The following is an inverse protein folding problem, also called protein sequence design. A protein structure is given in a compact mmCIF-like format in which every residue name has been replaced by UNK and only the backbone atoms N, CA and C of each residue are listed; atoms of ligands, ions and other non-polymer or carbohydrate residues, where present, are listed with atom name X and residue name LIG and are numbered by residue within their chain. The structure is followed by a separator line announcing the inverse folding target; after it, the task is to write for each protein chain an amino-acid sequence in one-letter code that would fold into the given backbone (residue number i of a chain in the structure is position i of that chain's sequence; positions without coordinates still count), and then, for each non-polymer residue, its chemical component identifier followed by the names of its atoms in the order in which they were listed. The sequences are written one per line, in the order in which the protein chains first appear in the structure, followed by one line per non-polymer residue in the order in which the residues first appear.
data_IF_677002902475
#
_entry.id   IF_677002902475
#
_cell.length_a   1.000
_cell.length_b   1.000
_cell.length_c   1.000
_cell.angle_alpha   90.00
_cell.angle_beta   90.00
_cell.angle_gamma   90.00
#
_symmetry.space_group_name_H-M   'P 1'
#
loop_
_entity.id
_entity.type
_entity.pdbx_description
1 polymer ?
#
# COMPACT_ATOMS: atom_id res chain seq x y z
N UNK A 1 -29.72 5.53 9.54
CA UNK A 1 -29.34 5.44 8.06
C UNK A 1 -27.71 4.41 7.60
N UNK A 2 -28.62 2.91 7.68
CA UNK A 2 -27.99 1.72 7.07
C UNK A 2 -27.94 1.32 6.02
N UNK A 3 -26.61 1.97 4.89
CA UNK A 3 -26.54 2.05 3.77
C UNK A 3 -26.09 0.26 3.53
N UNK A 4 -26.66 -0.45 2.30
CA UNK A 4 -26.23 -1.54 1.68
C UNK A 4 -24.71 -1.66 2.03
N UNK A 5 -23.70 -0.99 1.91
CA UNK A 5 -22.75 -1.22 2.58
C UNK A 5 -22.23 -1.89 3.66
N UNK A 6 -22.86 -0.78 4.83
CA UNK A 6 -22.35 -1.64 5.70
C UNK A 6 -23.24 -2.70 5.64
N UNK A 7 -24.23 -3.24 6.08
CA UNK A 7 -24.80 -4.54 5.76
C UNK A 7 -23.77 -5.67 5.07
N UNK A 8 -23.13 -5.02 3.67
CA UNK A 8 -22.14 -6.16 3.47
C UNK A 8 -20.63 -6.20 3.81
N UNK A 9 -20.33 -5.17 4.48
CA UNK A 9 -18.85 -5.28 5.83
C UNK A 9 -19.36 -5.87 6.64
N UNK A 10 -20.49 -5.40 7.84
CA UNK A 10 -20.97 -6.43 8.74
C UNK A 10 -21.32 -8.17 8.45
N UNK A 11 -21.36 -8.43 7.63
CA UNK A 11 -22.44 -9.53 7.13
C UNK A 11 -21.43 -10.62 7.33
N UNK A 12 -21.52 -11.88 8.16
CA UNK A 12 -21.35 -12.83 8.74
C UNK A 12 -21.80 -13.89 7.65
N UNK A 13 -20.97 -14.68 7.07
CA UNK A 13 -21.13 -15.78 6.36
C UNK A 13 -20.26 -16.99 6.39
N UNK A 14 -20.40 -18.02 6.26
CA UNK A 14 -19.59 -19.07 6.21
C UNK A 14 -18.22 -18.78 5.03
N UNK A 15 -17.36 -18.53 5.61
CA UNK A 15 -15.60 -18.43 4.99
C UNK A 15 -15.49 -19.25 4.62
N UNK A 16 -15.27 -19.65 2.62
CA UNK A 16 -14.42 -20.94 1.85
C UNK A 16 -13.24 -20.91 2.44
N UNK A 17 -12.32 -22.36 3.03
CA UNK A 17 -11.20 -21.88 3.03
C UNK A 17 -10.15 -21.78 1.95
N UNK A 18 -8.66 -20.93 2.49
CA UNK A 18 -7.70 -20.45 1.45
C UNK A 18 -7.28 -21.44 0.29
N UNK A 19 -7.68 -21.18 -1.11
CA UNK A 19 -7.14 -21.80 -1.69
C UNK A 19 -5.40 -22.13 -1.42
N UNK A 20 -4.50 -22.94 -2.13
CA UNK A 20 -2.93 -22.92 -2.62
C UNK A 20 -3.16 -21.68 -3.43
N UNK A 21 -3.75 -21.31 -4.18
CA UNK A 21 -3.03 -19.57 -5.14
C UNK A 21 -3.37 -18.83 -3.99
N UNK A 22 -4.20 -18.48 -3.36
CA UNK A 22 -4.18 -17.54 -2.02
C UNK A 22 -3.04 -17.56 -1.32
N UNK A 23 -2.73 -18.77 -0.85
CA UNK A 23 -1.63 -18.69 0.28
C UNK A 23 -0.11 -19.30 -0.29
N UNK A 24 -0.20 -19.23 -2.34
CA UNK A 24 0.92 -18.87 -2.72
C UNK A 24 1.06 -16.96 -3.09
N UNK A 25 0.39 -16.45 -3.14
CA UNK A 25 -0.06 -14.94 -3.18
C UNK A 25 0.61 -14.33 -2.09
N UNK A 26 0.05 -15.14 -0.87
CA UNK A 26 0.46 -14.21 0.53
C UNK A 26 1.65 -14.43 0.85
N UNK A 27 2.02 -15.72 0.27
CA UNK A 27 3.60 -16.31 1.06
C UNK A 27 4.55 -15.44 -0.11
N UNK A 28 4.25 -15.38 -1.48
CA UNK A 28 5.06 -14.31 -2.04
C UNK A 28 4.97 -12.70 -1.89
N UNK A 29 3.66 -12.61 -1.53
CA UNK A 29 4.43 -10.91 -0.99
C UNK A 29 4.61 -10.89 0.20
N UNK A 30 4.52 -11.67 1.02
CA UNK A 30 5.03 -11.47 2.20
C UNK A 30 6.63 -11.86 2.29
N UNK A 31 7.32 -12.42 1.31
CA UNK A 31 8.58 -12.61 0.85
C UNK A 31 8.98 -11.05 0.82
N UNK A 32 8.47 -10.91 -0.67
CA UNK A 32 8.61 -9.53 -1.28
C UNK A 32 8.64 -8.37 -0.22
N UNK A 33 7.79 -8.02 0.68
CA UNK A 33 7.46 -7.67 1.36
C UNK A 33 8.58 -7.65 2.64
N UNK A 34 8.72 -8.47 2.85
CA UNK A 34 10.25 -8.75 3.49
C UNK A 34 11.24 -8.87 3.28
N UNK A 35 11.82 -8.99 2.10
CA UNK A 35 12.93 -8.80 1.69
C UNK A 35 13.43 -7.11 1.33
N UNK A 36 12.07 -6.04 1.08
CA UNK A 36 12.21 -5.08 0.84
C UNK A 36 12.11 -4.44 2.85
N UNK A 37 12.11 -4.80 3.67
CA UNK A 37 11.91 -4.35 4.92
C UNK A 37 13.98 -4.52 4.98
N UNK A 38 14.06 -5.89 4.46
CA UNK A 38 15.63 -6.00 4.80
C UNK A 38 16.54 -5.35 4.40
N UNK A 39 16.49 -4.98 3.13
CA UNK A 39 16.68 -3.60 2.43
C UNK A 39 16.72 -2.40 3.07
N UNK A 40 15.45 -2.05 3.54
CA UNK A 40 15.55 -0.67 4.24
C UNK A 40 16.14 -0.89 5.72
N UNK A 41 16.37 -1.85 6.51
CA UNK A 41 16.61 -1.81 7.63
C UNK A 41 18.74 -2.04 7.49
N UNK A 42 18.80 -2.95 6.90
CA UNK A 42 20.76 -2.69 6.32
C UNK A 42 20.99 -1.11 5.63
N UNK A 43 20.13 -0.42 5.03
CA UNK A 43 20.62 0.75 4.60
C UNK A 43 20.01 2.09 5.33
N UNK A 44 19.58 1.93 6.90
CA UNK A 44 19.49 2.71 7.76
C UNK A 44 18.19 3.71 7.29
N UNK A 45 17.48 3.13 5.91
CA UNK A 45 16.16 3.66 5.50
C UNK A 45 14.88 3.17 5.57
N UNK A 46 14.48 3.00 6.82
CA UNK A 46 13.14 2.45 7.51
C UNK A 46 12.34 3.37 7.17
N UNK A 47 12.51 4.46 7.32
CA UNK A 47 10.92 5.67 7.42
C UNK A 47 10.47 5.30 5.65
N UNK A 48 11.17 4.63 4.79
CA UNK A 48 10.81 4.59 3.11
C UNK A 48 9.76 3.78 3.08
N UNK A 49 9.65 2.48 4.34
CA UNK A 49 8.40 1.73 4.31
C UNK A 49 7.42 2.27 4.68
N UNK A 50 7.04 4.00 4.68
CA UNK A 50 5.63 4.76 5.41
C UNK A 50 5.13 4.88 3.47
N UNK A 51 5.94 4.69 2.42
CA UNK A 51 5.82 4.76 0.81
C UNK A 51 4.47 4.03 0.67
N UNK A 52 3.61 4.69 0.00
CA UNK A 52 2.86 4.07 -0.19
C UNK A 52 2.20 3.21 -0.87
N UNK A 53 3.28 2.39 -1.52
CA UNK A 53 3.24 1.23 -2.37
C UNK A 53 3.99 -0.08 -1.35
N UNK A 54 4.66 0.55 -0.31
CA UNK A 54 5.16 -0.12 0.77
C UNK A 54 4.26 -0.77 1.82
N UNK A 55 2.81 0.57 2.04
CA UNK A 55 1.76 0.56 2.79
C UNK A 55 0.59 -0.67 2.65
N UNK A 56 0.72 -0.75 1.20
CA UNK A 56 -0.02 -0.92 0.51
C UNK A 56 0.05 -2.31 0.05
N UNK A 57 1.67 -2.96 0.14
CA UNK A 57 1.69 -4.43 0.06
C UNK A 57 1.52 -5.09 2.00
N UNK A 58 2.17 -3.94 3.00
CA UNK A 58 1.25 -4.43 4.17
C UNK A 58 0.25 -4.52 4.01
N UNK A 59 -0.95 -3.80 3.69
CA UNK A 59 -2.27 -3.71 4.08
C UNK A 59 -2.92 -4.82 3.48
N UNK A 60 -2.56 -5.42 2.18
CA UNK A 60 -2.67 -6.72 1.47
C UNK A 60 -2.18 -7.82 2.26
N UNK A 61 -1.38 -7.97 2.91
CA UNK A 61 -1.10 -9.08 3.57
C UNK A 61 -1.76 -9.31 5.28
N UNK A 62 -2.26 -7.60 5.38
CA UNK A 62 -2.98 -7.80 7.19
C UNK A 62 -4.39 -8.08 6.37
N UNK A 63 -4.90 -8.34 5.64
CA UNK A 63 -6.10 -8.19 5.16
C UNK A 63 -6.33 -9.57 4.58
N UNK A 64 -5.71 -10.27 3.97
CA UNK A 64 -5.27 -12.17 3.68
C UNK A 64 -5.13 -12.39 5.26
N UNK A 65 -4.53 -12.25 5.96
CA UNK A 65 -4.28 -12.90 7.28
C UNK A 65 -4.81 -12.88 8.00
N UNK A 66 -5.47 -11.79 8.17
CA UNK A 66 -7.04 -11.55 9.18
C UNK A 66 -7.77 -12.63 9.43
N UNK A 67 -8.30 -12.66 10.52
CA UNK A 67 -9.01 -13.83 11.66
C UNK A 67 -10.83 -13.56 11.18
N UNK A 68 -11.80 -13.42 9.70
CA UNK A 68 -12.16 -13.05 9.36
C UNK A 68 -13.70 -13.15 10.52
N UNK A 69 -13.26 -14.38 11.48
CA UNK A 69 -14.39 -15.03 12.15
C UNK A 69 -14.71 -14.37 13.44
N UNK A 70 -14.21 -12.67 13.95
CA UNK A 70 -14.41 -12.04 14.90
C UNK A 70 -14.77 -10.52 14.68
N UNK A 71 -14.15 -10.07 13.47
CA UNK A 71 -13.98 -9.01 13.10
C UNK A 71 -14.21 -8.58 11.89
N UNK A 72 -15.14 -8.80 10.70
CA UNK A 72 -14.68 -9.17 9.57
C UNK A 72 -15.00 -7.82 8.51
N UNK A 73 -15.34 -6.49 9.47
CA UNK A 73 -15.79 -5.05 9.15
C UNK A 73 -14.24 -4.62 8.56
N UNK A 74 -13.43 -4.65 9.35
CA UNK A 74 -11.66 -3.97 8.75
C UNK A 74 -10.86 -4.26 7.96
N UNK A 75 -10.89 -5.81 7.59
CA UNK A 75 -10.50 -6.00 6.88
C UNK A 75 -10.72 -6.22 5.21
N UNK A 76 -12.58 -6.27 5.29
CA UNK A 76 -13.21 -5.93 4.29
C UNK A 76 -13.04 -4.37 3.44
N UNK A 77 -13.06 -3.43 4.75
CA UNK A 77 -13.08 -1.52 4.28
C UNK A 77 -11.53 -1.73 3.99
N UNK A 78 -10.41 -2.39 4.07
CA UNK A 78 -9.55 -1.77 3.81
C UNK A 78 -9.00 -2.60 2.71
N UNK A 79 -9.77 -3.50 2.27
CA UNK A 79 -9.60 -3.95 0.65
C UNK A 79 -10.70 -3.11 0.00
N UNK A 80 -11.74 -2.56 0.39
CA UNK A 80 -12.70 -2.17 -0.41
C UNK A 80 -11.71 -0.48 -0.55
N UNK A 81 -10.98 0.09 0.64
CA UNK A 81 -10.45 1.19 0.03
C UNK A 81 -9.14 1.12 -1.15
N UNK A 82 -8.60 -0.08 -0.80
CA UNK A 82 -7.03 -0.09 -1.42
C UNK A 82 -7.70 -0.27 -2.91
N UNK A 83 -8.91 -0.67 -3.36
CA UNK A 83 -9.44 -0.94 -4.71
C UNK A 83 -9.03 0.32 -5.46
N UNK A 84 -9.49 1.88 -4.79
CA UNK A 84 -9.47 2.57 -5.19
C UNK A 84 -8.41 3.48 -4.92
N UNK A 85 -7.35 2.50 -4.54
CA UNK A 85 -5.72 3.45 -5.00
C UNK A 85 -4.99 2.66 -5.51
N UNK A 86 -5.44 1.67 -6.03
CA UNK A 86 -4.53 0.88 -6.58
C UNK A 86 -3.71 1.41 -8.18
N UNK A 87 -4.79 2.63 -8.38
CA UNK A 87 -3.33 3.30 -9.68
C UNK A 87 -2.22 3.38 -9.58
N UNK A 88 -1.79 3.80 -7.70
CA UNK A 88 -0.68 3.80 -7.64
C UNK A 88 0.73 3.04 -7.58
N UNK A 89 0.24 1.40 -7.76
CA UNK A 89 0.75 0.59 -8.12
C UNK A 89 1.31 0.42 -10.05
N UNK A 90 0.34 0.75 -10.69
CA UNK A 90 0.34 1.09 -11.64
C UNK A 90 1.03 2.05 -12.08
N UNK A 91 1.18 3.06 -11.56
CA UNK A 91 1.81 4.51 -12.08
C UNK A 91 3.51 4.08 -11.55
N UNK A 92 3.76 3.77 -10.53
CA UNK A 92 5.24 2.76 -10.23
C UNK A 92 5.45 2.05 -11.23
N UNK A 93 5.11 0.96 -11.74
CA UNK A 93 5.88 -0.04 -13.04
C UNK A 93 5.50 1.13 -14.35
N UNK A 94 4.92 2.00 -14.48
CA UNK A 94 4.94 3.04 -15.67
C UNK A 94 6.21 3.60 -15.38
N UNK A 95 5.95 4.33 -14.41
CA UNK A 95 7.86 4.99 -13.85
C UNK A 95 7.78 4.74 -12.48
N UNK A 96 9.12 4.16 -12.83
CA UNK A 96 9.67 3.13 -11.96
C UNK A 96 10.80 3.87 -11.70
N UNK A 97 11.30 4.25 -10.06
CA UNK A 97 12.15 4.77 -9.37
C UNK A 97 13.07 4.02 -9.12
N UNK A 98 14.17 3.98 -9.69
CA UNK A 98 15.01 2.98 -9.39
C UNK A 98 16.23 3.31 -9.23
N UNK A 99 16.44 5.22 -8.77
CA UNK A 99 17.94 5.51 -8.36
C UNK A 99 19.24 5.16 -6.99
N UNK A 100 17.96 4.40 -6.01
CA UNK A 100 18.02 4.15 -4.92
C UNK A 100 18.40 2.72 -4.82
N UNK A 101 18.12 1.92 -5.93
CA UNK A 101 18.01 0.33 -5.60
C UNK A 101 19.57 -0.60 -6.20
N UNK A 102 20.96 0.20 -5.45
CA UNK A 102 21.59 -0.62 -5.52
C UNK A 102 22.11 -2.10 -4.84
N UNK A 103 21.01 -2.42 -3.96
CA UNK A 103 21.55 -4.02 -3.59
C UNK A 103 20.84 -4.86 -4.19
N UNK A 104 21.30 -6.30 -4.19
CA UNK A 104 21.18 -7.26 -4.88
C UNK A 104 19.78 -7.70 -4.67
N UNK A 105 18.95 -8.11 -5.73
CA UNK A 105 17.51 -8.26 -5.84
C UNK A 105 16.27 -7.13 -5.64
N UNK A 106 16.94 -6.07 -5.33
CA UNK A 106 16.21 -4.68 -5.49
C UNK A 106 15.14 -4.43 -6.38
N UNK A 107 15.88 -4.34 -7.45
CA UNK A 107 15.48 -3.65 -8.78
C UNK A 107 13.96 -4.68 -9.07
N UNK A 108 14.67 -6.08 -9.26
CA UNK A 108 13.84 -7.32 -9.13
C UNK A 108 12.09 -7.23 -8.30
N UNK A 109 12.89 -7.37 -6.64
CA UNK A 109 12.08 -7.27 -5.97
C UNK A 109 10.81 -5.53 -6.00
N UNK A 110 11.27 -4.63 -6.65
CA UNK A 110 10.67 -3.49 -6.83
C UNK A 110 9.48 -4.15 -7.64
N UNK A 111 9.63 -4.47 -8.69
CA UNK A 111 8.98 -4.90 -9.47
C UNK A 111 7.82 -6.44 -8.99
N UNK A 112 8.50 -7.07 -8.90
CA UNK A 112 8.20 -8.06 -8.18
C UNK A 112 6.39 -7.56 -7.07
N UNK A 113 7.01 -6.96 -6.26
CA UNK A 113 5.95 -6.22 -5.16
C UNK A 113 4.69 -5.25 -5.82
N UNK A 114 5.39 -4.69 -6.81
CA UNK A 114 4.55 -3.75 -7.22
C UNK A 114 3.50 -4.55 -8.87
N UNK A 115 3.95 -5.43 -8.93
CA UNK A 115 2.91 -6.34 -9.60
C UNK A 115 1.98 -7.30 -8.66
N UNK A 116 2.50 -7.76 -7.54
CA UNK A 116 2.00 -8.08 -6.47
C UNK A 116 0.62 -7.47 -5.96
N UNK A 117 1.22 -6.29 -6.06
CA UNK A 117 -0.19 -5.34 -5.80
C UNK A 117 -1.38 -4.94 -6.24
N UNK A 118 -1.07 -5.43 -7.58
CA UNK A 118 -2.05 -5.06 -8.69
C UNK A 118 -2.38 -7.08 -8.52
N UNK A 119 -2.06 -7.75 -8.99
CA UNK A 119 -2.40 -9.25 -9.03
C UNK A 119 -3.06 -9.37 -7.76
N UNK A 120 -2.67 -9.55 -6.68
CA UNK A 120 -3.31 -9.94 -5.20
C UNK A 120 -4.86 -9.45 -5.20
N UNK A 121 -5.26 -7.93 -5.17
CA UNK A 121 -6.71 -7.44 -5.21
C UNK A 121 -7.44 -8.04 -6.45
N UNK A 122 -6.62 -7.83 -7.62
CA UNK A 122 -7.54 -8.56 -9.01
C UNK A 122 -7.93 -10.09 -8.82
N UNK A 123 -6.99 -10.68 -8.16
CA UNK A 123 -7.52 -11.88 -7.53
C UNK A 123 -8.56 -12.49 -6.29
N UNK A 124 -8.30 -11.00 -5.24
CA UNK A 124 -9.32 -11.25 -4.29
C UNK A 124 -10.62 -10.84 -4.29
N UNK A 125 -10.90 -9.79 -5.56
CA UNK A 125 -12.20 -9.49 -6.28
C UNK A 125 -12.73 -10.20 -6.35
N UNK A 126 -12.36 -11.28 -7.29
CA UNK A 126 -13.33 -12.70 -7.47
C UNK A 126 -13.70 -13.93 -6.84
N UNK A 127 -12.74 -13.50 -5.46
CA UNK A 127 -12.34 -14.66 -4.62
C UNK A 127 -14.15 -14.69 -3.71
N UNK A 128 -14.84 -15.27 -3.25
CA UNK A 128 -16.02 -15.63 -2.47
C UNK A 128 -15.88 -15.31 -0.95
N UNK A 129 -14.52 -15.33 -0.60
CA UNK A 129 -13.92 -15.39 0.59
C UNK A 129 -13.59 -13.97 0.77
N UNK A 130 -13.79 -13.37 0.32
CA UNK A 130 -13.37 -11.38 0.18
C UNK A 130 -15.14 -10.62 -0.08
N UNK A 131 -15.23 -9.88 0.52
CA UNK A 131 -16.76 -8.76 0.15
C UNK A 131 -16.00 -7.89 -0.55
N UNK A 132 -16.34 -7.33 -1.35
CA UNK A 132 -16.39 -6.51 -2.31
C UNK A 132 -17.58 -5.65 -2.58
N UNK A 133 -17.58 -3.96 -2.27
CA UNK A 133 -18.43 -2.84 -2.27
C UNK A 133 -19.15 -2.99 -3.80
N UNK A 134 -20.16 -3.05 -3.93
CA UNK A 134 -20.64 -2.01 -5.70
C UNK A 134 -20.34 -0.88 -5.12
N UNK A 135 -19.10 -0.61 -6.58
CA UNK A 135 -19.14 0.84 -7.07
C UNK A 135 -19.83 2.07 -6.67
N UNK A 136 -19.11 3.08 -5.81
CA UNK A 136 -20.08 4.10 -5.26
C UNK A 136 -19.20 5.38 -5.12
N UNK A 137 -19.89 6.34 -5.32
CA UNK A 137 -18.85 7.95 -5.42
C UNK A 137 -18.39 8.32 -4.19
N UNK A 138 -18.98 7.72 -2.94
CA UNK A 138 -19.29 7.60 -1.44
C UNK A 138 -18.10 6.88 -1.09
N UNK A 139 -17.48 5.83 -1.59
CA UNK A 139 -16.13 5.20 -1.62
C UNK A 139 -15.35 5.07 -1.96
N UNK A 140 -15.53 6.04 -3.15
CA UNK A 140 -14.53 6.66 -4.81
C UNK A 140 -14.05 7.90 -3.70
N UNK A 141 -14.68 8.82 -2.90
CA UNK A 141 -14.11 10.08 -2.27
C UNK A 141 -13.95 9.94 -0.99
N UNK A 142 -14.14 8.81 -0.49
CA UNK A 142 -13.53 8.72 1.37
C UNK A 142 -12.40 7.98 0.79
N UNK A 143 -12.38 7.20 -0.36
CA UNK A 143 -10.74 6.33 -0.09
C UNK A 143 -9.60 7.27 -0.61
N UNK A 144 -10.03 7.98 -1.69
CA UNK A 144 -9.48 9.21 -2.52
C UNK A 144 -8.74 10.51 -1.09
N UNK A 145 -9.67 10.77 -0.05
CA UNK A 145 -9.41 11.79 0.71
C UNK A 145 -8.79 11.21 1.58
N UNK A 146 -8.94 9.84 2.00
CA UNK A 146 -7.94 9.32 3.20
C UNK A 146 -6.57 8.66 2.16
N UNK A 147 -6.42 8.57 1.04
CA UNK A 147 -5.31 7.84 0.83
C UNK A 147 -4.67 9.83 0.44
N UNK A 148 -5.27 10.76 0.59
CA UNK A 148 -4.85 12.17 0.29
C UNK A 148 -4.11 12.76 1.75
N UNK A 149 -5.04 12.48 2.30
CA UNK A 149 -4.56 12.83 4.49
C UNK A 149 -3.15 11.85 4.29
N UNK A 150 -3.47 10.45 3.97
CA UNK A 150 -2.06 9.71 4.10
C UNK A 150 -0.80 10.26 3.50
N UNK A 151 -1.10 10.79 2.16
CA UNK A 151 0.11 11.06 1.57
C UNK A 151 0.66 12.30 1.60
N UNK A 152 -0.18 13.43 2.13
CA UNK A 152 0.50 14.52 2.17
C UNK A 152 0.43 14.81 3.02
N UNK A 153 -0.90 15.34 4.35
CA UNK A 153 -0.07 15.43 5.49
C UNK A 153 0.75 14.82 6.15
N UNK A 154 0.31 13.65 6.24
CA UNK A 154 1.05 12.41 7.17
C UNK A 154 2.73 12.36 6.98
N UNK A 155 2.82 11.76 5.74
CA UNK A 155 4.03 11.70 4.83
C UNK A 155 4.48 13.18 5.31
N UNK A 156 4.21 14.50 4.67
CA UNK A 156 4.80 15.22 4.60
C UNK A 156 5.55 15.82 6.10
N UNK A 157 4.66 15.52 6.91
CA UNK A 157 4.84 15.95 8.65
C UNK A 157 5.94 14.77 9.01
N UNK A 158 6.17 12.99 8.41
CA UNK A 158 7.78 12.70 8.39
C UNK A 158 8.79 13.23 7.61
N UNK A 159 8.39 13.55 6.13
CA UNK A 159 9.15 14.13 5.76
C UNK A 159 10.19 15.38 6.63
N UNK A 160 9.46 16.39 6.89
CA UNK A 160 9.92 17.43 7.86
C UNK A 160 10.66 16.80 8.71
N UNK A 161 10.36 16.67 9.34
CA UNK A 161 10.51 15.86 10.82
C UNK A 161 12.17 15.00 10.34
N UNK A 162 12.12 14.23 10.07
CA UNK A 162 13.19 13.35 9.05
C UNK A 162 14.15 13.62 8.50
N UNK A 163 14.29 14.79 7.31
CA UNK A 163 14.56 15.23 6.46
C UNK A 163 14.87 14.55 4.90
N UNK A 164 13.85 13.65 5.72
CA UNK A 164 13.98 12.68 4.07
C UNK A 164 12.38 13.21 3.30
N UNK A 165 12.61 13.03 1.62
CA UNK A 165 10.98 13.40 1.08
C UNK A 165 10.59 11.59 0.82
N UNK A 166 9.63 11.71 1.65
CA UNK A 166 8.92 10.71 1.60
C UNK A 166 7.88 10.36 0.58
N UNK A 167 7.24 11.78 0.16
CA UNK A 167 5.76 12.56 -0.39
C UNK A 167 6.84 12.46 -1.77
N UNK A 168 7.54 12.37 -1.98
CA UNK A 168 7.96 12.99 -3.31
C UNK A 168 7.88 14.23 -4.14
N UNK A 169 7.22 15.11 -3.19
CA UNK A 169 6.41 16.54 -3.39
C UNK A 169 7.13 17.81 -3.27
N UNK A 170 7.95 17.66 -2.29
CA UNK A 170 9.39 18.75 -1.86
C UNK A 170 10.83 18.72 -2.76
N UNK A 171 11.53 17.45 -2.87
CA UNK A 171 12.71 17.30 -3.85
C UNK A 171 12.58 15.90 -4.55
N UNK A 172 13.85 16.47 -5.71
CA UNK A 172 14.08 14.68 -6.02
C UNK A 172 14.37 13.85 -4.60
N UNK A 173 14.02 12.40 -4.83
CA UNK A 173 14.07 11.57 -3.85
C UNK A 173 15.84 10.86 -3.58
N UNK A 174 16.29 10.42 -2.87
CA UNK A 174 17.88 10.19 -2.71
C UNK A 174 18.71 11.58 -1.50
N UNK A 175 17.69 12.60 -1.85
CA UNK A 175 18.81 14.02 -0.68
C UNK A 175 17.93 14.00 0.03
N UNK A 176 18.77 13.87 1.33
CA UNK A 176 18.76 14.81 2.37
C UNK A 176 18.54 16.11 2.44
N UNK A 177 17.04 16.82 2.91
CA UNK A 177 17.06 18.18 2.96
C UNK A 177 18.27 19.21 3.26
N UNK A 178 19.30 18.62 4.08
CA UNK A 178 20.27 19.53 4.43
C UNK A 178 21.78 19.72 3.36
N UNK A 179 21.36 19.09 2.18
CA UNK A 179 22.49 19.14 1.18
C UNK A 179 21.92 19.95 0.65
N UNK A 180 20.62 20.43 0.49
CA UNK A 180 20.00 21.72 -0.44
C UNK A 180 20.11 23.04 0.37
N UNK A 181 20.29 24.20 -0.75
CA UNK A 181 20.86 25.41 0.26
C UNK A 181 18.91 25.66 0.36
N UNK A 182 18.97 26.58 1.65
CA UNK A 182 17.76 27.23 2.10
C UNK A 182 16.82 27.66 0.73
N UNK A 183 17.04 28.88 -0.22
CA UNK A 183 16.14 29.05 -1.24
C UNK A 183 15.42 28.25 -2.15
N UNK A 184 15.74 26.88 -1.68
CA UNK A 184 15.40 25.42 -3.01
C UNK A 184 14.34 24.77 -1.80
N UNK A 185 13.81 25.18 -0.53
CA UNK A 185 12.99 24.06 0.25
C UNK A 185 11.53 25.20 -0.15
N UNK A 186 11.46 26.41 -0.25
CA UNK A 186 10.33 27.11 -0.87
C UNK A 186 9.56 27.42 -1.92
N UNK A 187 10.62 26.39 -3.17
CA UNK A 187 9.65 26.86 -4.32
C UNK A 187 8.85 25.14 -4.69
N UNK A 188 7.95 25.37 -3.81
CA UNK A 188 7.04 24.01 -4.84
C UNK A 188 5.42 24.27 -3.53
#
# INVERSE_FOLDING_TARGET
PSTANHRLLTSVHPIPQATWIERLLLATLMFSFGVTCVHKAVTDTLLFLLQPCHISAFLLIVVMVWPFDSQPWVPRLLLNIYYYTLWGAILALIFPDLRDHDMFLEVFNFFLEHSLDIIVPMYLINNPRYVTLPPSLNMALFSFFLYAAYHSPVLHLFSLWSGFNLNYTLVPPACKFSRLPWPRLTLF
#
